data_IF_710662188475
#
_entry.id   IF_710662188475
#
_cell.length_a   1.000
_cell.length_b   1.000
_cell.length_c   1.000
_cell.angle_alpha   90.00
_cell.angle_beta   90.00
_cell.angle_gamma   90.00
#
_symmetry.space_group_name_H-M   'P 1'
#
loop_
_entity.id
_entity.type
_entity.pdbx_description
1 polymer ?
#
# COMPACT_ATOMS: atom_id res chain seq x y z
N UNK A 1 -6.09 8.54 -11.17
CA UNK A 1 -4.83 7.47 -11.39
C UNK A 1 -4.87 6.65 -12.13
N UNK A 2 -4.13 6.34 -12.54
CA UNK A 2 -4.33 5.26 -13.67
C UNK A 2 -3.46 3.82 -12.80
N UNK A 3 -4.31 2.71 -12.40
CA UNK A 3 -3.59 2.02 -11.43
C UNK A 3 -2.91 0.81 -11.95
N UNK A 4 -2.89 0.48 -13.75
CA UNK A 4 -2.25 -0.08 -14.13
C UNK A 4 -1.10 0.78 -14.51
N UNK A 5 -0.94 1.60 -14.60
CA UNK A 5 0.57 2.87 -14.86
C UNK A 5 1.03 2.17 -13.61
N UNK A 6 0.64 2.73 -12.42
CA UNK A 6 0.87 2.07 -11.35
C UNK A 6 2.02 0.72 -10.60
N UNK A 7 0.90 -0.31 -11.53
CA UNK A 7 1.54 -1.47 -11.39
C UNK A 7 2.68 -1.35 -12.06
N UNK A 8 2.47 -1.67 -13.13
CA UNK A 8 3.85 -1.93 -14.23
C UNK A 8 4.97 -0.78 -13.37
N UNK A 9 4.82 0.05 -12.38
CA UNK A 9 5.97 0.82 -12.04
C UNK A 9 6.13 0.52 -11.40
N UNK A 10 5.71 -0.35 -10.08
CA UNK A 10 5.85 -1.34 -9.30
C UNK A 10 6.55 -2.71 -9.64
N UNK A 11 6.19 -3.26 -11.08
CA UNK A 11 6.85 -4.38 -11.31
C UNK A 11 8.59 -4.03 -11.92
N UNK A 12 8.57 -2.62 -12.39
CA UNK A 12 10.13 -2.07 -12.50
C UNK A 12 10.99 -2.36 -11.35
N UNK A 13 10.33 -1.82 -10.28
CA UNK A 13 11.12 -1.45 -8.85
C UNK A 13 11.74 -3.07 -8.43
N UNK A 14 10.54 -3.76 -8.47
CA UNK A 14 11.17 -5.07 -8.29
C UNK A 14 11.97 -5.95 -9.45
N UNK A 15 11.64 -5.26 -10.66
CA UNK A 15 12.94 -5.74 -11.06
C UNK A 15 14.23 -5.56 -11.05
N UNK A 16 14.57 -3.94 -10.80
CA UNK A 16 15.45 -3.65 -10.22
C UNK A 16 16.44 -4.28 -9.35
N UNK A 17 15.25 -4.54 -8.08
CA UNK A 17 15.62 -5.53 -6.94
C UNK A 17 16.17 -6.56 -6.72
N UNK A 18 15.43 -7.32 -7.86
CA UNK A 18 16.11 -8.50 -8.55
C UNK A 18 17.29 -8.66 -8.97
N UNK A 19 17.77 -7.75 -9.85
CA UNK A 19 18.93 -7.70 -10.20
C UNK A 19 20.26 -7.79 -9.27
N UNK A 20 19.64 -6.92 -8.53
CA UNK A 20 21.07 -7.06 -7.15
C UNK A 20 20.88 -8.17 -6.09
N UNK A 21 19.99 -9.04 -7.09
CA UNK A 21 19.74 -10.79 -6.10
C UNK A 21 19.81 -11.76 -7.33
N UNK A 22 21.01 -11.93 -7.75
CA UNK A 22 21.41 -12.69 -8.66
C UNK A 22 20.84 -14.60 -8.42
N UNK A 23 20.60 -15.06 -8.78
CA UNK A 23 19.54 -16.75 -8.82
C UNK A 23 18.54 -16.58 -7.92
N UNK A 24 17.81 -15.42 -7.93
CA UNK A 24 16.71 -15.13 -6.61
C UNK A 24 15.71 -15.22 -7.15
N UNK A 25 14.08 -15.41 -7.13
CA UNK A 25 13.21 -15.23 -7.96
C UNK A 25 12.05 -14.63 -6.78
N UNK A 26 11.16 -13.78 -7.03
CA UNK A 26 10.33 -13.61 -6.56
C UNK A 26 9.24 -14.16 -6.07
N UNK A 27 8.86 -13.83 -4.48
CA UNK A 27 7.91 -15.49 -4.40
C UNK A 27 7.05 -14.09 -3.36
N UNK A 28 6.48 -12.71 -3.15
CA UNK A 28 5.99 -12.13 -2.49
C UNK A 28 6.42 -10.26 -2.48
N UNK A 29 5.17 -9.92 -2.64
CA UNK A 29 5.11 -8.15 -2.59
C UNK A 29 4.14 -8.07 -2.12
N UNK A 30 4.50 -6.90 -1.37
CA UNK A 30 3.79 -6.21 -0.30
C UNK A 30 3.91 -4.56 -0.41
N UNK A 31 2.50 -4.14 -0.82
CA UNK A 31 2.09 -2.46 -1.48
C UNK A 31 1.19 -1.82 0.06
N UNK A 32 1.59 -1.06 0.49
CA UNK A 32 1.03 0.22 1.00
C UNK A 32 0.17 0.94 0.26
N UNK A 33 -0.69 1.22 0.06
CA UNK A 33 -1.85 2.22 0.10
C UNK A 33 -2.54 3.11 1.15
N UNK A 34 -2.48 4.23 0.96
CA UNK A 34 -2.83 5.46 1.77
C UNK A 34 -4.42 5.25 1.65
N UNK A 35 -5.46 5.57 2.83
CA UNK A 35 -6.47 5.67 2.45
C UNK A 35 -7.09 6.85 2.15
N UNK A 36 -6.82 7.79 2.05
CA UNK A 36 -7.27 8.68 1.35
C UNK A 36 -6.18 9.43 0.07
N UNK A 37 -5.02 8.60 -0.43
CA UNK A 37 -4.81 8.59 -1.62
C UNK A 37 -6.01 8.22 -2.76
N UNK A 38 -5.82 8.86 -3.91
CA UNK A 38 -6.74 8.66 -5.07
C UNK A 38 -6.40 7.24 -6.07
N UNK A 39 -5.95 6.42 -5.04
CA UNK A 39 -5.63 5.05 -5.49
C UNK A 39 -6.70 4.01 -5.28
N UNK A 40 -7.12 3.47 -6.32
CA UNK A 40 -8.28 2.48 -5.82
C UNK A 40 -7.68 1.00 -5.37
N UNK A 41 -7.83 0.64 -4.13
CA UNK A 41 -7.23 -0.82 -3.71
C UNK A 41 -7.88 -1.93 -4.90
N UNK A 42 -8.82 -1.90 -5.07
CA UNK A 42 -9.14 -3.47 -5.29
C UNK A 42 -8.64 -3.37 -6.79
N UNK A 43 -8.73 -2.29 -7.44
CA UNK A 43 -8.19 -2.52 -9.03
C UNK A 43 -6.74 -1.85 -9.55
N UNK A 44 -6.18 -1.53 -8.67
CA UNK A 44 -4.64 -1.75 -8.34
C UNK A 44 -4.60 -3.41 -7.87
N UNK A 45 -4.89 -3.89 -6.93
CA UNK A 45 -4.50 -5.28 -6.73
C UNK A 45 -4.54 -6.42 -7.78
N UNK A 46 -5.96 -5.93 -8.42
CA UNK A 46 -6.25 -6.85 -9.73
C UNK A 46 -5.04 -6.49 -10.77
N UNK A 47 -4.77 -5.34 -11.08
CA UNK A 47 -3.76 -4.84 -11.84
C UNK A 47 -2.37 -5.74 -11.45
N UNK A 48 -2.01 -5.32 -10.27
CA UNK A 48 -1.00 -5.82 -9.66
C UNK A 48 -0.81 -6.97 -9.73
N UNK A 49 -1.77 -8.03 -9.56
CA UNK A 49 -1.50 -9.71 -9.83
C UNK A 49 -1.42 -9.92 -11.13
N UNK A 50 -2.18 -9.06 -11.80
CA UNK A 50 -1.93 -9.71 -13.43
C UNK A 50 -0.74 -8.97 -14.29
N UNK A 51 0.01 -8.20 -13.58
CA UNK A 51 0.63 -7.57 -14.14
C UNK A 51 2.34 -8.04 -14.12
N UNK A 52 2.24 -9.09 -12.62
CA UNK A 52 3.06 -9.41 -11.54
C UNK A 52 3.60 -10.63 -12.12
N UNK A 53 2.14 -11.23 -11.81
CA UNK A 53 2.29 -12.75 -12.68
C UNK A 53 2.53 -12.94 -13.91
N UNK A 54 2.68 -12.44 -15.16
CA UNK A 54 3.17 -12.08 -16.22
C UNK A 54 4.55 -12.40 -16.30
N UNK A 55 5.08 -11.61 -15.45
CA UNK A 55 6.75 -11.46 -15.33
C UNK A 55 7.28 -12.60 -14.41
N UNK A 56 6.71 -12.25 -12.77
CA UNK A 56 7.11 -13.51 -12.04
C UNK A 56 6.32 -14.61 -11.35
N UNK A 57 6.63 -15.84 -11.61
CA UNK A 57 5.89 -16.82 -11.90
C UNK A 57 5.05 -17.56 -10.13
N UNK A 58 4.18 -17.25 -9.96
CA UNK A 58 3.65 -17.57 -8.65
C UNK A 58 4.03 -16.41 -7.54
N UNK A 59 4.16 -15.41 -7.96
CA UNK A 59 4.03 -14.20 -7.45
C UNK A 59 3.11 -14.16 -6.57
N UNK A 60 2.82 -13.75 -5.32
CA UNK A 60 1.74 -13.09 -4.66
C UNK A 60 2.00 -11.66 -4.01
N UNK A 61 0.73 -10.73 -4.34
CA UNK A 61 0.82 -9.47 -4.15
C UNK A 61 -0.31 -9.38 -3.63
N UNK A 62 -0.06 -8.42 -1.82
CA UNK A 62 -0.55 -8.13 -1.27
C UNK A 62 -0.69 -6.71 -1.18
N UNK A 63 -2.32 -6.10 -1.13
CA UNK A 63 -2.13 -4.43 -1.21
C UNK A 63 -2.87 -4.23 -0.11
N UNK A 64 -2.12 -3.27 1.17
CA UNK A 64 -2.68 -2.83 2.42
C UNK A 64 -2.92 -1.52 2.34
N UNK A 65 -3.78 -1.00 2.71
CA UNK A 65 -5.05 0.28 2.88
C UNK A 65 -4.21 0.69 4.02
N UNK A 66 -3.38 1.66 4.57
CA UNK A 66 -2.73 2.08 5.47
C UNK A 66 -3.63 3.07 5.94
N UNK A 67 -3.79 3.78 7.20
CA UNK A 67 -4.60 4.70 7.73
C UNK A 67 -4.14 5.99 7.51
N UNK A 68 -5.09 7.41 7.72
CA UNK A 68 -3.70 8.36 8.36
C UNK A 68 -4.57 8.39 9.79
N UNK A 69 -3.79 9.35 10.31
CA UNK A 69 -3.91 9.42 11.94
C UNK A 69 -4.66 10.94 12.25
N UNK A 70 -5.90 10.90 12.93
CA UNK A 70 -6.85 11.96 13.33
C UNK A 70 -5.83 12.68 14.58
N UNK A 71 -6.69 13.96 14.97
CA UNK A 71 -6.21 14.33 16.56
C UNK A 71 -7.19 15.10 16.74
N UNK A 72 -8.26 14.60 18.05
CA UNK A 72 -9.35 15.18 18.40
C UNK A 72 -8.83 16.67 19.15
N UNK A 73 -9.47 17.44 18.26
CA UNK A 73 -9.23 19.04 18.83
C UNK A 73 -9.99 18.97 20.46
N UNK A 74 -10.53 18.04 21.47
CA UNK A 74 -10.97 18.45 22.13
C UNK A 74 -10.28 18.04 23.39
N UNK A 75 -10.02 16.47 23.16
CA UNK A 75 -9.30 15.93 24.15
C UNK A 75 -7.99 15.66 23.73
N UNK A 76 -7.18 16.08 22.77
CA UNK A 76 -6.29 15.70 22.66
C UNK A 76 -5.56 14.06 22.16
N UNK A 77 -6.90 13.16 21.78
CA UNK A 77 -6.37 11.75 21.78
C UNK A 77 -6.09 11.61 20.23
N UNK A 78 -4.92 11.14 19.99
CA UNK A 78 -4.75 10.23 18.12
C UNK A 78 -5.72 9.17 17.98
N UNK A 79 -5.94 9.02 16.86
CA UNK A 79 -6.68 7.83 16.64
C UNK A 79 -6.61 7.83 14.61
N UNK A 80 -6.38 6.38 14.63
CA UNK A 80 -6.75 5.87 13.06
C UNK A 80 -7.96 5.94 12.60
N UNK A 81 -7.49 6.54 10.99
CA UNK A 81 -8.75 6.63 10.66
C UNK A 81 -9.22 6.53 8.76
N UNK A 82 -9.95 5.79 8.18
CA UNK A 82 -9.68 5.45 6.91
C UNK A 82 -11.08 6.09 6.08
N UNK A 83 -12.06 6.69 6.71
CA UNK A 83 -12.93 7.45 5.99
C UNK A 83 -13.79 8.61 7.06
N UNK A 84 -14.32 9.96 6.29
CA UNK A 84 -14.85 10.58 7.38
C UNK A 84 -15.97 10.22 7.86
N UNK A 85 -16.83 10.35 8.70
CA UNK A 85 -15.91 11.54 9.77
C UNK A 85 -14.97 10.82 10.50
N UNK A 86 -14.55 12.12 10.83
CA UNK A 86 -13.44 11.50 11.79
C UNK A 86 -13.61 11.76 13.52
N UNK A 87 -14.67 11.05 13.72
CA UNK A 87 -15.21 11.17 15.06
C UNK A 87 -14.43 10.56 16.38
N UNK A 88 -13.67 11.51 16.88
CA UNK A 88 -13.35 10.69 18.46
C UNK A 88 -14.04 9.64 19.24
N UNK A 89 -13.11 8.53 19.30
CA UNK A 89 -13.62 7.18 19.79
C UNK A 89 -13.68 7.55 21.07
N UNK A 90 -13.24 8.34 21.66
CA UNK A 90 -13.39 8.82 22.93
C UNK A 90 -14.13 9.62 23.83
N UNK A 91 -14.27 10.76 23.23
CA UNK A 91 -15.55 11.93 23.85
C UNK A 91 -16.30 12.43 22.67
N UNK A 92 -16.21 11.74 20.96
CA UNK A 92 -17.17 12.71 20.27
C UNK A 92 -17.24 13.11 19.15
N UNK A 93 -15.71 14.19 19.82
CA UNK A 93 -16.08 15.62 18.88
C UNK A 93 -15.10 15.03 17.84
N UNK A 94 -15.34 15.87 16.48
CA UNK A 94 -15.24 15.79 15.28
C UNK A 94 -13.17 16.34 15.32
N UNK A 95 -12.50 15.65 14.92
CA UNK A 95 -10.66 15.86 14.47
C UNK A 95 -11.38 17.06 13.06
N UNK A 96 -10.44 17.91 13.33
CA UNK A 96 -10.46 18.82 11.96
C UNK A 96 -9.78 18.87 10.91
N UNK A 97 -8.73 17.64 10.79
CA UNK A 97 -7.92 17.25 9.72
C UNK A 97 -7.22 15.69 10.18
N UNK A 98 -6.62 15.03 8.95
CA UNK A 98 -6.13 13.89 9.33
C UNK A 98 -4.33 13.80 8.33
N UNK A 99 -3.48 13.62 9.50
CA UNK A 99 -2.18 13.37 8.30
C UNK A 99 -1.49 12.07 8.11
N UNK A 100 -1.04 11.38 7.21
CA UNK A 100 -0.69 10.51 6.84
C UNK A 100 -1.78 9.79 5.72
N UNK A 101 -1.66 8.84 5.12
CA UNK A 101 -2.79 7.80 4.99
C UNK A 101 -2.65 8.20 3.25
N UNK A 102 -2.05 9.03 2.57
CA UNK A 102 -2.09 10.03 1.51
C UNK A 102 -0.86 9.10 0.34
N UNK A 103 -0.14 8.27 0.85
CA UNK A 103 0.85 7.99 0.13
C UNK A 103 0.74 6.49 -0.52
N UNK A 104 1.58 5.76 -1.79
CA UNK A 104 1.55 4.45 -2.00
C UNK A 104 3.31 4.24 -1.93
N UNK A 105 3.43 2.95 -1.03
CA UNK A 105 5.08 2.73 -1.70
C UNK A 105 5.26 1.38 -1.49
N UNK A 106 5.74 0.41 -2.24
CA UNK A 106 6.33 -0.67 -1.81
C UNK A 106 6.97 -1.22 -0.39
N UNK A 107 5.94 -2.17 0.26
CA UNK A 107 6.40 -2.16 1.89
C UNK A 107 7.72 -3.12 2.37
N UNK A 108 7.66 -4.22 1.03
CA UNK A 108 7.64 -5.19 1.18
C UNK A 108 9.03 -6.16 0.13
N UNK A 109 9.38 -6.86 0.15
CA UNK A 109 9.27 -7.98 -1.40
C UNK A 109 9.85 -9.14 -0.65
N UNK A 110 9.33 -10.52 -0.93
CA UNK A 110 10.19 -11.80 -0.48
C UNK A 110 10.23 -12.78 -1.69
N UNK A 111 11.88 -13.13 -1.46
CA UNK A 111 12.56 -13.77 -2.51
C UNK A 111 12.84 -15.03 -2.14
N UNK A 112 13.22 -15.86 -2.90
CA UNK A 112 13.73 -17.45 -2.83
C UNK A 112 14.70 -17.84 -3.59
N UNK A 113 16.00 -18.08 -3.01
CA UNK A 113 17.40 -18.66 -3.70
C UNK A 113 16.47 -19.69 -4.84
N UNK A 114 17.68 -19.62 -5.50
CA UNK A 114 16.78 -20.88 -6.59
C UNK A 114 18.23 -22.04 -6.58
N UNK A 115 19.00 -21.72 -5.84
CA UNK A 115 20.22 -22.72 -5.74
C UNK A 115 19.88 -23.82 -5.01
#
# INVERSE_FOLDING_TARGET
>A
MHELSLALQIREICERELEKLPESRLTALGVEVGAFSAVEVETLSFCLQVVMSERFDGVRCEVIRQPGTAACSSCGLQFEVTQAPFECPSCGALARGVSGGDSLQVSYIEVESER
#
